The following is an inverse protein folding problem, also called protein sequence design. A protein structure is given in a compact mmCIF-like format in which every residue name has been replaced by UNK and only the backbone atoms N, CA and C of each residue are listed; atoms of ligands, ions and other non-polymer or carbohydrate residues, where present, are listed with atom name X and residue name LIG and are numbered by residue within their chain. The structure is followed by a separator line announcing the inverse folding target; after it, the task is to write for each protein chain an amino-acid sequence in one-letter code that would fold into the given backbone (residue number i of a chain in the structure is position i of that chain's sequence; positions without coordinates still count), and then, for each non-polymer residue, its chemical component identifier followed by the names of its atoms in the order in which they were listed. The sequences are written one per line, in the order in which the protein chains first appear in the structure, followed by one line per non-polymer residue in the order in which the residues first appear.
data_IF_500494072199
#
_entry.id   IF_500494072199
#
_cell.length_a   1.000
_cell.length_b   1.000
_cell.length_c   1.000
_cell.angle_alpha   90.00
_cell.angle_beta   90.00
_cell.angle_gamma   90.00
#
_symmetry.space_group_name_H-M   'P 1'
#
loop_
_entity.id
_entity.type
_entity.pdbx_description
1 polymer ?
#
# COMPACT_ATOMS: atom_id res chain seq x y z
N UNK A 1 14.89 -12.74 14.79
CA UNK A 1 13.77 -13.89 14.77
C UNK A 1 13.65 -14.95 14.10
N UNK A 2 13.73 -16.56 14.54
CA UNK A 2 13.35 -17.51 13.55
C UNK A 2 12.01 -17.59 12.62
N UNK A 3 11.91 -18.44 11.26
CA UNK A 3 11.20 -18.27 10.48
C UNK A 3 9.72 -18.26 11.21
N UNK A 4 10.13 -19.67 12.11
CA UNK A 4 8.85 -19.89 12.90
C UNK A 4 8.37 -18.96 13.43
N UNK A 5 8.54 -17.98 13.75
CA UNK A 5 8.24 -16.72 14.67
C UNK A 5 8.01 -15.47 13.54
N UNK A 6 7.82 -15.39 12.21
CA UNK A 6 7.38 -14.97 11.11
C UNK A 6 6.50 -15.25 10.79
N UNK A 7 5.78 -16.42 10.81
CA UNK A 7 4.97 -17.26 10.47
C UNK A 7 4.09 -17.37 11.87
N UNK A 8 4.16 -16.75 12.93
CA UNK A 8 3.17 -16.64 14.06
C UNK A 8 2.54 -15.38 13.99
N UNK A 9 3.00 -14.37 13.30
CA UNK A 9 2.80 -13.20 12.95
C UNK A 9 1.73 -12.83 11.80
N UNK A 10 2.14 -13.90 10.56
CA UNK A 10 1.97 -13.76 9.36
C UNK A 10 1.31 -14.44 8.97
N UNK A 11 1.17 -15.83 9.56
CA UNK A 11 0.24 -17.28 9.32
C UNK A 11 -0.93 -16.99 8.16
N UNK A 12 -1.69 -16.01 8.30
CA UNK A 12 -2.66 -16.33 7.64
C UNK A 12 -2.37 -15.35 6.15
N UNK A 13 -1.12 -14.65 5.52
CA UNK A 13 -1.24 -14.37 4.43
C UNK A 13 -1.08 -15.46 3.73
N UNK A 14 -0.97 -15.11 2.38
CA UNK A 14 -0.79 -15.96 0.79
C UNK A 14 0.67 -16.43 1.52
N UNK A 15 1.14 -17.37 1.64
CA UNK A 15 2.25 -18.35 1.18
C UNK A 15 3.60 -17.69 0.47
N UNK A 16 3.16 -16.88 -0.69
CA UNK A 16 4.18 -16.11 -1.67
C UNK A 16 4.47 -14.54 -0.64
N UNK A 17 2.96 -13.69 -0.19
CA UNK A 17 3.62 -12.82 0.83
C UNK A 17 4.07 -12.82 2.30
N UNK A 18 4.27 -14.36 3.11
CA UNK A 18 5.07 -14.94 4.28
C UNK A 18 6.55 -15.19 3.51
N UNK A 19 6.80 -15.53 2.04
CA UNK A 19 8.24 -15.75 1.79
C UNK A 19 9.00 -14.39 1.34
N UNK A 20 8.33 -13.54 0.57
CA UNK A 20 8.35 -12.67 0.71
C UNK A 20 9.02 -11.60 1.94
N UNK A 21 7.87 -11.72 2.79
CA UNK A 21 8.30 -10.87 4.22
C UNK A 21 9.39 -11.29 4.90
N UNK A 22 10.01 -12.93 4.52
CA UNK A 22 10.94 -13.55 5.67
C UNK A 22 12.18 -13.43 5.22
N UNK A 23 12.37 -13.21 3.40
CA UNK A 23 13.32 -12.80 2.68
C UNK A 23 13.68 -11.09 2.81
N UNK A 24 12.78 -10.35 2.94
CA UNK A 24 12.86 -9.11 3.40
C UNK A 24 13.49 -8.83 4.57
N UNK A 25 13.07 -9.49 5.36
CA UNK A 25 14.02 -8.98 6.86
C UNK A 25 14.92 -9.85 6.85
N UNK A 26 15.29 -11.02 6.05
CA UNK A 26 16.90 -11.43 6.04
C UNK A 26 17.81 -10.22 5.41
N UNK A 27 17.17 -9.11 4.32
CA UNK A 27 17.82 -8.68 3.93
C UNK A 27 18.28 -7.27 4.35
N UNK A 28 18.05 -7.26 5.42
CA UNK A 28 18.44 -5.85 6.31
C UNK A 28 19.11 -6.13 7.81
N UNK A 29 19.89 -5.86 7.66
CA UNK A 29 20.95 -5.68 9.22
C UNK A 29 20.05 -5.24 10.50
N UNK A 30 19.41 -4.08 10.15
CA UNK A 30 18.44 -3.99 11.29
C UNK A 30 16.95 -3.67 10.57
N UNK A 31 16.06 -4.52 11.68
CA UNK A 31 14.91 -4.95 11.24
C UNK A 31 14.06 -3.65 10.81
N UNK A 32 14.29 -2.82 11.37
CA UNK A 32 13.54 -1.14 11.47
C UNK A 32 13.60 -1.31 10.18
N UNK A 33 14.70 -1.16 9.34
CA UNK A 33 14.52 -0.93 7.94
C UNK A 33 13.60 -1.48 7.28
N UNK A 34 13.30 -2.55 7.38
CA UNK A 34 12.37 -3.30 6.56
C UNK A 34 10.68 -2.90 6.97
N UNK A 35 10.73 -1.77 7.22
CA UNK A 35 8.77 -1.24 7.82
C UNK A 35 8.10 -1.12 6.54
N UNK A 36 9.27 0.00 5.38
CA UNK A 36 8.57 0.16 4.08
C UNK A 36 8.37 -1.22 3.43
N UNK A 37 9.13 -1.94 2.79
CA UNK A 37 9.05 -2.93 1.56
C UNK A 37 7.78 -3.96 2.53
N UNK A 38 8.05 -4.09 3.92
CA UNK A 38 6.71 -4.62 4.84
C UNK A 38 5.34 -4.29 4.42
N UNK A 39 5.20 -2.79 4.83
CA UNK A 39 3.50 -2.06 4.60
C UNK A 39 3.42 -2.14 2.74
N UNK A 40 4.47 -2.65 2.04
CA UNK A 40 3.89 -2.74 0.63
C UNK A 40 3.93 -4.20 0.35
N UNK A 41 4.34 -5.39 1.08
CA UNK A 41 4.12 -6.53 0.92
C UNK A 41 2.11 -6.97 1.70
N UNK A 42 2.05 -6.04 2.98
CA UNK A 42 0.89 -5.84 3.60
C UNK A 42 -0.23 -5.35 2.73
N UNK A 43 0.33 -4.55 1.69
CA UNK A 43 -0.87 -3.90 0.95
C UNK A 43 -1.12 -4.82 -0.21
N UNK A 44 -0.33 -5.35 -0.37
CA UNK A 44 -0.62 -6.84 -1.76
C UNK A 44 -1.12 -7.63 -0.87
N UNK A 45 -1.38 -8.19 -0.31
CA UNK A 45 -1.84 -8.92 0.47
C UNK A 45 -3.56 -8.39 1.14
N UNK A 46 -3.83 -7.36 1.55
CA UNK A 46 -5.29 -6.87 1.59
C UNK A 46 -5.33 -5.70 0.86
N UNK A 47 -5.14 -5.53 -0.23
CA UNK A 47 -5.01 -4.20 -0.98
C UNK A 47 -4.92 -2.60 -0.64
N UNK A 48 -4.99 -2.94 0.78
CA UNK A 48 -4.33 -1.27 1.17
C UNK A 48 -3.86 -1.72 2.96
N UNK A 49 -3.34 -0.73 3.66
CA UNK A 49 -2.74 -0.83 4.88
C UNK A 49 -3.96 -0.49 5.87
N UNK A 50 -4.37 -1.75 6.22
CA UNK A 50 -5.13 -1.75 7.67
C UNK A 50 -4.39 -1.23 9.12
N UNK A 51 -5.24 -1.36 9.70
CA UNK A 51 -4.44 -1.03 11.22
C UNK A 51 -3.98 -2.72 11.74
N UNK A 52 -4.69 -3.60 11.24
CA UNK A 52 -3.83 -4.54 11.94
C UNK A 52 -2.85 -5.24 10.95
N UNK A 53 -2.59 -4.90 9.87
CA UNK A 53 -1.59 -4.57 8.73
C UNK A 53 -0.46 -4.21 9.39
N UNK A 54 -0.36 -3.51 10.23
CA UNK A 54 0.39 -2.09 10.94
C UNK A 54 0.86 -2.67 11.64
N UNK A 55 -0.06 -3.35 12.45
CA UNK A 55 -0.01 -4.20 13.85
C UNK A 55 1.18 -5.43 13.42
N UNK A 56 1.26 -6.54 12.47
CA UNK A 56 1.67 -7.25 12.25
C UNK A 56 2.81 -6.99 11.80
N UNK A 57 3.26 -5.70 10.71
CA UNK A 57 4.23 -5.58 10.44
C UNK A 57 5.04 -4.50 11.85
N UNK A 58 4.41 -3.62 12.77
CA UNK A 58 5.25 -3.65 13.89
C UNK A 58 5.99 -4.76 14.91
N UNK A 59 5.34 -6.05 14.61
CA UNK A 59 5.57 -7.19 15.46
C UNK A 59 6.75 -7.69 15.11
N UNK A 60 6.71 -7.69 13.21
CA UNK A 60 7.83 -8.82 12.09
C UNK A 60 9.27 -7.60 12.60
N UNK A 61 9.27 -5.92 12.99
CA UNK A 61 10.55 -5.35 13.08
C UNK A 61 10.86 -5.09 14.17
N UNK A 62 9.82 -5.25 15.08
CA UNK A 62 9.80 -4.95 16.86
C UNK A 62 9.91 -3.70 16.92
N UNK A 63 8.90 -2.74 16.65
CA UNK A 63 8.64 -1.16 17.05
C UNK A 63 7.63 -1.11 17.47
N UNK A 64 6.98 0.08 17.78
CA UNK A 64 5.47 0.27 17.90
C UNK A 64 4.47 0.46 16.75
N UNK A 65 3.45 0.15 16.82
CA UNK A 65 2.29 -0.03 15.86
C UNK A 65 2.13 1.95 15.31
N UNK A 66 2.33 2.60 16.59
CA UNK A 66 2.66 4.58 16.27
C UNK A 66 3.79 4.48 15.26
N UNK A 67 4.81 3.92 15.55
CA UNK A 67 5.81 4.03 14.28
C UNK A 67 5.70 3.83 13.30
N UNK A 68 5.16 2.97 12.96
CA UNK A 68 4.67 2.18 12.04
C UNK A 68 4.11 3.07 11.02
N UNK A 69 2.23 3.34 12.10
CA UNK A 69 1.69 3.84 11.44
C UNK A 69 1.96 5.46 10.74
N UNK A 70 3.11 6.23 11.58
CA UNK A 70 3.83 7.53 11.08
C UNK A 70 4.64 7.51 9.34
N UNK A 71 5.03 5.92 9.76
CA UNK A 71 5.79 5.85 7.85
C UNK A 71 4.67 5.77 7.07
N UNK A 72 3.24 4.63 7.22
CA UNK A 72 2.19 4.66 6.28
C UNK A 72 1.69 6.12 5.71
N UNK A 73 1.44 6.74 7.27
CA UNK A 73 0.95 7.86 7.07
C UNK A 73 1.16 8.81 6.34
N UNK A 74 2.82 9.06 6.26
CA UNK A 74 3.78 9.54 5.30
C UNK A 74 4.18 9.50 3.64
N UNK A 75 4.02 8.57 3.54
CA UNK A 75 3.94 8.04 2.06
C UNK A 75 3.04 7.51 1.55
N UNK A 76 2.02 8.23 0.52
CA UNK A 76 1.30 8.31 0.09
C UNK A 76 0.57 7.05 -0.71
N UNK A 77 1.32 6.34 -1.24
CA UNK A 77 1.47 5.13 -1.82
C UNK A 77 0.74 4.10 -0.58
N UNK A 78 1.30 3.92 0.57
CA UNK A 78 0.03 3.42 1.69
C UNK A 78 -1.13 3.87 1.77
N UNK A 79 -2.15 2.91 0.79
CA UNK A 79 -3.67 3.46 1.33
C UNK A 79 -4.03 2.96 2.47
N UNK A 80 -4.49 3.66 3.19
CA UNK A 80 -4.82 3.28 4.68
C UNK A 80 -6.40 3.09 4.61
N UNK A 81 -6.99 2.74 3.20
CA UNK A 81 -8.79 3.05 3.07
C UNK A 81 -9.14 2.11 2.07
N UNK A 82 -9.77 1.10 2.13
CA UNK A 82 -9.82 0.28 0.83
C UNK A 82 -9.70 1.29 -0.29
N UNK A 83 -9.58 0.36 -1.18
CA UNK A 83 -9.16 0.49 -2.70
C UNK A 83 -9.78 -0.19 -3.69
N UNK A 84 -10.42 -0.08 -5.01
CA UNK A 84 -10.87 -0.52 -5.99
C UNK A 84 -9.99 -1.74 -6.20
N UNK A 85 -9.50 -2.57 -6.89
CA UNK A 85 -9.67 -3.64 -7.75
C UNK A 85 -8.19 -3.07 -8.07
N UNK A 86 -8.26 -1.87 -8.92
CA UNK A 86 -7.60 -1.12 -9.79
C UNK A 86 -7.65 0.31 -8.89
N UNK A 87 -6.17 0.72 -8.92
CA UNK A 87 -5.72 1.78 -8.45
C UNK A 87 -5.19 2.52 -9.31
N UNK A 88 -5.92 3.71 -9.76
CA UNK A 88 -5.44 4.38 -11.49
C UNK A 88 -4.76 5.79 -10.81
N UNK A 89 -3.66 6.18 -10.71
CA UNK A 89 -2.87 6.74 -9.92
C UNK A 89 -2.61 8.10 -11.78
N UNK A 90 -3.11 9.31 -11.83
CA UNK A 90 -2.88 9.91 -12.96
C UNK A 90 -2.34 11.21 -12.66
N UNK A 91 -1.03 11.89 -13.15
CA UNK A 91 0.03 12.74 -13.05
C UNK A 91 -1.00 13.77 -13.47
N UNK A 92 -0.58 14.65 -12.60
CA UNK A 92 -1.16 16.07 -12.74
C UNK A 92 -0.33 17.55 -12.35
N UNK A 93 1.05 16.82 -12.42
CA UNK A 93 2.15 17.58 -12.49
C UNK A 93 2.40 18.75 -13.78
N UNK A 94 3.38 19.52 -13.12
CA UNK A 94 3.66 20.52 -14.49
C UNK A 94 3.94 20.20 -15.81
N UNK A 95 4.57 18.80 -15.59
CA UNK A 95 5.21 18.63 -17.11
C UNK A 95 3.65 17.66 -17.90
N UNK A 96 3.04 17.15 -16.65
CA UNK A 96 1.66 16.20 -17.55
C UNK A 96 0.34 17.69 -17.73
N UNK A 97 0.56 18.07 -16.58
CA UNK A 97 -0.33 19.25 -17.04
C UNK A 97 -0.30 20.02 -18.30
N UNK A 98 0.86 20.41 -18.68
CA UNK A 98 1.14 20.87 -19.98
C UNK A 98 0.59 20.12 -21.53
N UNK A 99 0.56 18.98 -20.92
CA UNK A 99 0.22 18.25 -22.20
C UNK A 99 -1.12 17.74 -22.17
N UNK A 100 -2.34 18.29 -20.93
CA UNK A 100 -3.55 17.95 -20.96
C UNK A 100 -3.75 16.47 -19.99
N UNK A 101 -2.76 16.68 -18.92
CA UNK A 101 -2.85 15.18 -17.58
C UNK A 101 -4.29 15.81 -17.18
N UNK A 102 -4.90 17.39 -16.88
CA UNK A 102 -6.33 16.76 -16.76
C UNK A 102 -7.41 16.41 -17.64
N UNK A 103 -7.23 16.57 -18.97
CA UNK A 103 -7.73 15.84 -19.56
C UNK A 103 -8.24 14.49 -19.73
N UNK A 104 -6.49 13.75 -19.24
CA UNK A 104 -6.45 12.52 -18.84
C UNK A 104 -7.20 11.83 -17.76
N UNK A 105 -7.16 12.65 -16.65
CA UNK A 105 -8.11 12.47 -15.43
C UNK A 105 -9.53 12.30 -15.67
N UNK A 106 -10.09 13.36 -16.24
CA UNK A 106 -11.23 13.43 -16.47
C UNK A 106 -12.29 12.25 -17.71
N UNK A 107 -11.00 12.15 -18.59
CA UNK A 107 -11.36 10.74 -19.21
C UNK A 107 -11.41 9.22 -18.89
N UNK A 108 -10.92 9.33 -17.60
CA UNK A 108 -10.44 8.34 -16.82
C UNK A 108 -11.89 7.83 -15.44
N UNK A 109 -11.75 8.98 -14.99
CA UNK A 109 -13.17 9.65 -14.04
C UNK A 109 -14.56 8.82 -14.94
N UNK A 110 -14.81 9.39 -16.19
CA UNK A 110 -15.75 9.34 -17.03
C UNK A 110 -16.17 7.74 -17.23
N UNK A 111 -14.47 7.54 -17.81
CA UNK A 111 -14.96 5.67 -18.44
C UNK A 111 -15.01 4.87 -17.38
N UNK A 112 -14.64 5.20 -15.80
CA UNK A 112 -14.73 4.06 -14.37
C UNK A 112 -15.96 4.52 -13.63
N UNK A 113 -16.66 5.65 -14.48
CA UNK A 113 -17.52 5.95 -13.42
C UNK A 113 -17.49 6.37 -11.59
N UNK A 114 -15.77 6.77 -12.00
CA UNK A 114 -15.45 7.23 -10.21
C UNK A 114 -15.05 8.34 -10.44
N UNK A 115 -15.57 8.98 -9.22
CA UNK A 115 -15.36 10.49 -9.50
C UNK A 115 -14.06 10.71 -8.96
N UNK A 116 -13.10 12.20 -8.85
CA UNK A 116 -11.97 12.13 -8.34
C UNK A 116 -11.34 11.69 -6.97
N UNK A 117 -10.73 10.77 -6.37
CA UNK A 117 -10.57 10.48 -5.19
C UNK A 117 -11.36 9.23 -4.65
N UNK A 118 -12.35 8.75 -5.85
CA UNK A 118 -13.39 8.00 -5.04
C UNK A 118 -12.99 6.50 -6.07
N UNK A 119 -13.98 5.93 -5.23
CA UNK A 119 -14.11 4.11 -6.21
C UNK A 119 -15.14 4.47 -7.20
N UNK A 120 -15.08 3.57 -7.88
CA UNK A 120 -16.54 3.38 -8.72
C UNK A 120 -17.59 2.38 -7.99
N UNK A 121 -19.01 2.73 -8.70
CA UNK A 121 -20.37 2.12 -7.83
C UNK A 121 -19.69 0.19 -7.38
N UNK A 122 -19.31 0.20 -8.56
CA UNK A 122 -18.90 -1.79 -8.54
C UNK A 122 -17.74 -2.24 -7.26
N UNK A 123 -16.97 -1.27 -7.27
CA UNK A 123 -16.14 -1.34 -6.61
C UNK A 123 -14.38 -1.85 -7.18
N UNK A 124 -14.64 -1.60 -8.42
CA UNK A 124 -13.52 -1.94 -9.17
C UNK A 124 -12.47 -1.03 -9.59
N UNK A 125 -12.52 -0.02 -9.69
CA UNK A 125 -11.92 1.33 -9.99
C UNK A 125 -11.99 2.52 -9.15
N UNK A 126 -10.23 2.80 -8.29
CA UNK A 126 -10.44 4.15 -7.90
C UNK A 126 -9.39 5.17 -8.14
N UNK A 127 -9.48 6.30 -8.94
CA UNK A 127 -9.24 7.18 -9.50
C UNK A 127 -8.52 8.27 -8.52
N UNK A 128 -7.62 8.46 -8.35
CA UNK A 128 -6.49 9.93 -8.05
C UNK A 128 -5.48 10.51 -8.94
N UNK A 129 -5.56 11.52 -8.48
CA UNK A 129 -4.79 12.78 -8.89
C UNK A 129 -2.92 12.39 -8.18
N UNK A 130 -2.06 12.78 -8.65
CA UNK A 130 -0.62 12.14 -8.20
C UNK A 130 0.17 13.37 -8.99
N UNK A 131 0.87 13.40 -8.16
CA UNK A 131 2.30 14.88 -8.18
C UNK A 131 3.63 14.17 -8.43
#
# INVERSE_FOLDING_TARGET
MSSASIRAVVGHWSPDNQARAESILGSYPDRRSAVMPLLYVASLEHKYVSDDAMREVADLVGITPTQVRSVASFYTMYKREPVGTYLVSVCTSISCHLLGGNDVLDAVAQASGAGHGETSEDGCVSVERVE
#
